data_IF_122175784118
#
_entry.id   IF_122175784118
#
_cell.length_a   1.000
_cell.length_b   1.000
_cell.length_c   1.000
_cell.angle_alpha   90.00
_cell.angle_beta   90.00
_cell.angle_gamma   90.00
#
_symmetry.space_group_name_H-M   'P 1'
#
loop_
_entity.id
_entity.type
_entity.pdbx_description
1 polymer ?
#
# COMPACT_ATOMS: atom_id res chain seq x y z
N UNK A 1 -14.55 -27.83 12.21
CA UNK A 1 -14.86 -26.60 11.25
C UNK A 1 -16.66 -26.47 11.10
N UNK A 2 -17.04 -25.44 11.38
CA UNK A 2 -18.57 -25.75 12.07
C UNK A 2 -19.66 -24.66 10.80
N UNK A 3 -18.71 -23.88 9.87
CA UNK A 3 -19.65 -22.81 9.28
C UNK A 3 -19.32 -22.90 7.96
N UNK A 4 -17.73 -23.24 7.34
CA UNK A 4 -17.47 -23.09 6.15
C UNK A 4 -16.91 -24.97 5.53
N UNK A 5 -17.90 -25.33 5.10
CA UNK A 5 -17.52 -26.73 4.24
C UNK A 5 -17.14 -26.74 2.99
N UNK A 6 -17.19 -25.80 2.37
CA UNK A 6 -16.58 -25.52 1.01
C UNK A 6 -15.53 -25.43 1.09
N UNK A 7 -14.79 -23.75 1.43
CA UNK A 7 -13.26 -23.76 1.81
C UNK A 7 -12.66 -24.78 3.03
N UNK A 8 -12.33 -25.91 2.95
CA UNK A 8 -11.49 -26.31 3.83
C UNK A 8 -9.78 -26.16 3.73
N UNK A 9 -9.25 -26.19 4.81
CA UNK A 9 -7.68 -26.88 4.62
C UNK A 9 -7.50 -27.24 3.55
N UNK A 10 -7.97 -28.96 3.37
CA UNK A 10 -7.13 -29.41 2.58
C UNK A 10 -8.02 -28.62 0.81
N UNK A 11 -9.04 -28.32 0.47
CA UNK A 11 -9.33 -27.43 -0.44
C UNK A 11 -8.45 -26.57 -0.67
N UNK A 12 -8.07 -25.45 0.32
CA UNK A 12 -7.02 -24.35 0.09
C UNK A 12 -6.22 -24.66 -0.29
N UNK A 13 -5.13 -26.40 0.03
CA UNK A 13 -3.90 -26.49 -0.41
C UNK A 13 -3.80 -27.29 -1.92
N UNK A 14 -5.47 -27.83 -2.11
CA UNK A 14 -5.42 -28.26 -3.66
C UNK A 14 -5.37 -27.18 -4.43
N UNK A 15 -5.83 -25.84 -4.28
CA UNK A 15 -6.50 -25.12 -5.16
C UNK A 15 -5.77 -23.93 -4.87
N UNK A 16 -4.13 -23.84 -4.14
CA UNK A 16 -3.68 -22.56 -4.54
C UNK A 16 -2.71 -23.01 -5.12
N UNK A 17 -1.29 -22.47 -5.47
CA UNK A 17 0.44 -22.42 -5.98
C UNK A 17 0.47 -21.07 -4.86
N UNK A 18 2.45 -21.45 -4.87
CA UNK A 18 3.25 -20.41 -4.76
C UNK A 18 3.51 -19.61 -6.23
N UNK A 19 3.51 -18.45 -6.38
CA UNK A 19 4.16 -17.74 -7.98
C UNK A 19 6.01 -18.16 -8.01
N UNK A 20 6.57 -18.59 -8.84
CA UNK A 20 7.71 -18.98 -9.30
C UNK A 20 8.59 -17.86 -9.21
N UNK A 21 9.59 -18.12 -8.75
CA UNK A 21 11.00 -17.47 -8.24
C UNK A 21 11.28 -16.78 -9.21
N UNK A 22 11.54 -17.37 -10.54
CA UNK A 22 11.54 -16.36 -12.02
C UNK A 22 10.04 -14.83 -11.94
N UNK A 23 8.96 -15.02 -10.67
CA UNK A 23 8.53 -13.56 -11.17
C UNK A 23 8.68 -12.39 -10.85
N UNK A 24 8.58 -11.80 -11.28
CA UNK A 24 8.91 -10.05 -11.65
C UNK A 24 7.98 -9.80 -11.22
N UNK A 25 7.75 -8.61 -9.66
CA UNK A 25 6.85 -8.03 -9.27
C UNK A 25 6.75 -6.49 -9.52
N UNK A 26 7.19 -5.93 -10.57
CA UNK A 26 7.75 -4.55 -11.22
C UNK A 26 6.08 -3.89 -11.92
N UNK A 27 5.10 -5.27 -12.29
CA UNK A 27 4.47 -4.64 -13.51
C UNK A 27 2.71 -4.81 -12.67
N UNK A 28 1.67 -3.82 -12.71
CA UNK A 28 0.47 -4.19 -12.12
C UNK A 28 -0.19 -4.48 -13.03
N UNK A 29 -0.16 -4.47 -14.06
CA UNK A 29 -1.08 -5.51 -14.83
C UNK A 29 -1.15 -6.96 -14.72
N UNK A 30 0.31 -7.26 -14.70
CA UNK A 30 0.60 -8.76 -14.35
C UNK A 30 0.19 -9.15 -12.79
N UNK A 31 0.56 -8.21 -12.16
CA UNK A 31 0.24 -8.73 -10.56
C UNK A 31 -1.38 -8.59 -10.49
N UNK A 32 -2.15 -7.81 -11.25
CA UNK A 32 -3.56 -7.91 -11.27
C UNK A 32 -4.26 -9.38 -11.68
N UNK A 33 -3.54 -9.45 -12.79
CA UNK A 33 -3.90 -10.87 -13.38
C UNK A 33 -3.73 -11.90 -12.78
N UNK A 34 -2.68 -12.09 -12.19
CA UNK A 34 -2.62 -12.86 -10.75
C UNK A 34 -3.27 -13.00 -9.54
N UNK A 35 -4.03 -12.06 -9.21
CA UNK A 35 -4.73 -11.98 -8.06
C UNK A 35 -5.97 -12.03 -8.03
N UNK A 36 -6.35 -12.20 -9.55
CA UNK A 36 -7.77 -12.51 -9.93
C UNK A 36 -7.51 -13.86 -10.17
N UNK A 37 -6.80 -15.17 -10.58
CA UNK A 37 -6.71 -16.34 -10.92
C UNK A 37 -7.33 -16.84 -9.81
N UNK A 38 -7.92 -17.70 -10.34
CA UNK A 38 -8.49 -18.42 -9.17
C UNK A 38 -9.87 -19.82 -9.61
N UNK A 39 -10.31 -20.92 -9.04
CA UNK A 39 -10.66 -21.90 -9.17
C UNK A 39 -12.72 -21.87 -9.80
N UNK A 40 -12.89 -20.25 -10.28
CA UNK A 40 -13.90 -19.81 -10.73
C UNK A 40 -13.32 -18.76 -11.99
N UNK A 41 -12.49 -18.30 -12.73
CA UNK A 41 -11.46 -17.78 -13.53
C UNK A 41 -10.22 -18.19 -13.77
N UNK A 42 -10.66 -18.53 -15.23
CA UNK A 42 -9.77 -19.05 -16.09
C UNK A 42 -9.15 -21.37 -15.39
N UNK A 43 -9.91 -21.76 -14.54
CA UNK A 43 -9.78 -23.18 -14.01
C UNK A 43 -8.89 -22.93 -13.69
N UNK A 44 -8.22 -22.19 -12.82
CA UNK A 44 -6.78 -21.77 -12.24
C UNK A 44 -6.51 -22.32 -10.55
N UNK A 45 -5.63 -22.13 -10.49
CA UNK A 45 -5.49 -21.94 -8.39
C UNK A 45 -5.09 -21.05 -7.96
N UNK A 46 -5.16 -20.63 -7.12
CA UNK A 46 -4.86 -19.09 -6.20
C UNK A 46 -3.82 -19.24 -6.23
N UNK A 47 -3.31 -17.96 -6.94
CA UNK A 47 -1.63 -17.63 -6.85
C UNK A 47 -1.03 -16.99 -5.28
N UNK A 48 -0.18 -18.11 -4.56
CA UNK A 48 0.37 -17.34 -3.56
C UNK A 48 2.01 -16.72 -3.34
N UNK A 49 2.28 -15.60 -3.37
CA UNK A 49 3.36 -14.76 -2.95
C UNK A 49 3.23 -13.41 -3.16
N UNK A 50 4.52 -12.60 -3.42
CA UNK A 50 4.42 -10.87 -3.88
C UNK A 50 3.72 -10.63 -4.92
N UNK A 51 2.47 -10.08 -5.05
CA UNK A 51 2.09 -9.97 -6.54
C UNK A 51 2.28 -8.82 -7.45
N UNK A 52 3.25 -7.72 -6.05
CA UNK A 52 3.50 -6.52 -6.95
C UNK A 52 3.99 -5.72 -5.67
N UNK A 53 5.62 -4.90 -6.09
CA UNK A 53 6.64 -4.59 -5.29
C UNK A 53 6.91 -3.32 -5.91
N UNK A 54 7.15 -2.61 -5.66
CA UNK A 54 7.82 -1.47 -5.96
C UNK A 54 8.48 -0.70 -5.22
N UNK A 55 9.54 -0.65 -5.58
CA UNK A 55 10.84 0.44 -4.55
C UNK A 55 10.92 1.84 -5.64
N UNK A 56 11.39 2.82 -4.58
CA UNK A 56 11.88 4.26 -4.69
C UNK A 56 10.57 4.97 -4.83
N UNK A 57 9.32 4.14 -4.73
CA UNK A 57 8.56 5.15 -4.92
C UNK A 57 7.90 6.09 -3.49
N UNK A 58 7.63 7.61 -3.43
CA UNK A 58 7.40 8.15 -2.24
C UNK A 58 6.10 7.68 -1.29
N UNK A 59 6.76 7.79 -0.44
CA UNK A 59 5.22 7.51 0.65
C UNK A 59 3.98 8.72 0.76
N UNK A 60 3.31 8.62 1.59
CA UNK A 60 2.77 9.73 1.42
C UNK A 60 3.03 11.04 2.05
N UNK A 61 3.91 10.60 3.27
CA UNK A 61 4.78 11.72 4.23
C UNK A 61 5.41 12.30 3.42
N UNK A 62 6.60 11.33 2.40
CA UNK A 62 7.83 12.04 1.31
C UNK A 62 7.09 12.84 0.23
N UNK A 63 5.64 12.77 -0.20
CA UNK A 63 5.06 13.40 -0.63
C UNK A 63 4.41 14.89 -0.36
N UNK A 64 3.88 15.33 0.63
CA UNK A 64 3.73 16.46 1.66
C UNK A 64 4.79 17.57 1.75
N UNK A 65 4.16 18.72 1.40
CA UNK A 65 4.86 19.94 1.50
C UNK A 65 5.80 19.70 2.61
N UNK A 66 5.07 19.59 3.40
CA UNK A 66 5.65 20.34 5.06
C UNK A 66 6.93 19.28 5.09
N UNK A 67 7.40 17.89 4.90
CA UNK A 67 8.22 17.24 5.12
C UNK A 67 9.60 17.39 3.94
N UNK A 68 9.64 18.22 3.26
CA UNK A 68 10.43 18.24 2.53
C UNK A 68 11.63 18.82 2.96
N UNK A 69 11.81 19.31 3.85
CA UNK A 69 12.75 20.21 4.41
C UNK A 69 13.44 19.79 6.08
N UNK A 70 12.40 19.01 6.53
CA UNK A 70 12.54 18.75 8.07
C UNK A 70 11.56 17.78 8.01
N UNK A 71 12.14 15.93 8.35
CA UNK A 71 11.17 14.87 8.55
C UNK A 71 11.38 14.27 9.78
N UNK A 72 11.31 15.30 10.69
CA UNK A 72 10.72 15.00 12.00
C UNK A 72 9.25 15.29 12.53
N UNK A 73 8.99 14.33 13.44
CA UNK A 73 7.42 14.91 13.55
C UNK A 73 6.83 16.17 14.00
N UNK A 74 5.62 16.96 13.29
CA UNK A 74 5.33 17.78 13.49
C UNK A 74 5.36 18.31 14.94
N UNK A 75 4.88 17.56 15.86
CA UNK A 75 5.12 17.91 17.21
C UNK A 75 6.18 18.15 17.93
N UNK A 76 7.51 17.96 17.29
CA UNK A 76 8.48 18.13 18.22
C UNK A 76 9.23 19.10 17.53
N UNK A 77 8.40 19.95 16.74
CA UNK A 77 9.23 21.28 15.67
C UNK A 77 8.39 22.45 16.32
N UNK A 78 9.56 23.12 16.64
CA UNK A 78 9.62 24.99 17.37
C UNK A 78 8.46 25.69 16.30
N UNK A 79 7.88 25.91 17.11
CA UNK A 79 6.57 27.29 16.04
C UNK A 79 7.68 28.40 16.12
N UNK A 80 7.98 28.93 15.00
CA UNK A 80 8.42 30.27 14.75
C UNK A 80 6.88 30.91 15.06
N UNK A 81 6.94 31.87 16.46
CA UNK A 81 6.13 32.18 16.81
C UNK A 81 6.10 34.03 15.98
N UNK A 82 7.07 34.58 15.59
CA UNK A 82 7.28 35.67 14.23
C UNK A 82 6.41 35.78 13.12
N UNK A 83 6.78 34.38 12.41
CA UNK A 83 6.22 34.14 11.40
C UNK A 83 4.54 34.14 11.85
N UNK A 84 4.67 33.27 12.46
CA UNK A 84 2.84 32.89 13.39
C UNK A 84 1.94 34.47 13.01
N UNK A 85 2.33 35.22 13.89
CA UNK A 85 2.08 36.76 14.47
C UNK A 85 1.54 37.46 12.84
N UNK A 86 3.38 37.27 12.15
CA UNK A 86 2.84 38.16 10.88
C UNK A 86 1.37 37.50 10.11
N UNK A 87 1.39 36.29 10.38
CA UNK A 87 0.26 35.07 9.01
C UNK A 87 -1.26 35.82 9.87
N UNK A 88 -0.77 35.92 11.06
CA UNK A 88 -2.30 36.27 11.97
C UNK A 88 -2.87 38.03 11.61
N UNK A 89 -2.03 38.97 11.80
CA UNK A 89 -2.05 39.89 11.40
C UNK A 89 -2.29 40.53 10.06
N UNK A 90 -2.08 39.69 9.00
CA UNK A 90 -2.02 39.63 7.43
C UNK A 90 -3.84 39.10 7.30
N UNK A 91 -4.34 38.65 8.36
CA UNK A 91 -5.97 38.25 8.03
C UNK A 91 -6.79 38.91 8.80
N UNK A 92 -6.36 40.17 9.60
CA UNK A 92 -7.17 40.52 10.58
C UNK A 92 -7.84 41.80 9.78
N UNK A 93 -7.33 42.55 8.73
CA UNK A 93 -8.17 43.08 7.67
C UNK A 93 -9.06 42.69 6.79
N UNK A 94 -9.56 41.97 7.14
CA UNK A 94 -11.19 42.01 6.19
C UNK A 94 -12.12 42.21 6.76
#
# INVERSE_FOLDING_TARGET
MTFNNVNTFSWFKENSYYLEDSYVADDKVKAFKRAIEGPHHDDGKFSLGIFYAKEGVKTFEENISVYRQDDSPLFTRKVDKNKLKGLIDSKRSI
#
